data_IF_231178653175
#
_entry.id   IF_231178653175
#
_cell.length_a   1.000
_cell.length_b   1.000
_cell.length_c   1.000
_cell.angle_alpha   90.00
_cell.angle_beta   90.00
_cell.angle_gamma   90.00
#
_symmetry.space_group_name_H-M   'P 1'
#
loop_
_entity.id
_entity.type
_entity.pdbx_description
1 polymer ?
#
# COMPACT_ATOMS: atom_id res chain seq x y z
N UNK A 1 8.68 -18.12 20.98
CA UNK A 1 7.92 -17.22 20.45
C UNK A 1 7.20 -17.35 19.31
N UNK A 2 5.63 -17.66 19.53
CA UNK A 2 5.01 -17.55 18.17
C UNK A 2 4.96 -16.57 17.46
N UNK A 3 5.53 -16.54 16.19
CA UNK A 3 5.33 -15.77 14.83
C UNK A 3 3.79 -15.67 14.99
N UNK A 4 3.06 -15.08 15.26
CA UNK A 4 1.64 -14.34 14.82
C UNK A 4 1.58 -13.89 13.78
N UNK A 5 1.70 -14.92 12.73
CA UNK A 5 1.43 -14.47 11.60
C UNK A 5 -0.19 -13.80 11.14
N UNK A 6 -0.28 -12.40 10.52
CA UNK A 6 -1.79 -11.68 10.45
C UNK A 6 -2.60 -12.67 9.59
N UNK A 7 -3.32 -12.23 10.02
CA UNK A 7 -4.74 -13.18 9.26
C UNK A 7 -4.73 -12.40 7.35
N UNK A 8 -4.43 -13.73 6.69
CA UNK A 8 -4.57 -13.21 5.28
C UNK A 8 -6.08 -13.14 4.67
N UNK A 9 -5.82 -12.38 3.78
CA UNK A 9 -7.02 -11.87 3.02
C UNK A 9 -7.96 -12.96 2.39
N UNK A 10 -8.89 -13.80 2.70
CA UNK A 10 -9.76 -14.89 1.88
C UNK A 10 -10.80 -14.60 1.40
N UNK A 11 -11.20 -14.67 -0.05
CA UNK A 11 -12.49 -15.06 -0.29
C UNK A 11 -13.06 -16.06 -0.49
N UNK A 12 -13.92 -16.73 -1.16
CA UNK A 12 -14.65 -18.02 -1.52
C UNK A 12 -13.37 -18.85 -2.71
N UNK A 13 -13.14 -17.87 -3.74
CA UNK A 13 -11.97 -18.07 -4.70
C UNK A 13 -10.93 -18.02 -4.60
N UNK A 14 -10.24 -16.52 -3.68
CA UNK A 14 -9.13 -16.61 -3.22
C UNK A 14 -8.35 -16.55 -2.07
N UNK A 15 -7.26 -16.80 -1.41
CA UNK A 15 -6.55 -16.37 -0.56
C UNK A 15 -5.17 -16.07 -0.58
N UNK A 16 -4.53 -14.92 -0.05
CA UNK A 16 -3.53 -14.15 0.14
C UNK A 16 -3.23 -12.76 0.72
N UNK A 17 -1.97 -12.43 0.88
CA UNK A 17 -1.74 -10.98 1.41
C UNK A 17 -1.27 -10.22 -0.10
N UNK A 18 -1.70 -9.00 0.62
CA UNK A 18 -1.30 -7.82 -0.91
C UNK A 18 -0.70 -6.62 0.17
N UNK A 19 0.56 -6.54 -0.02
CA UNK A 19 1.24 -5.70 0.71
C UNK A 19 1.88 -4.06 0.07
N UNK A 20 1.70 -3.15 0.61
CA UNK A 20 2.31 -2.34 -0.68
C UNK A 20 3.11 -0.75 -0.07
N UNK A 21 4.09 -0.53 0.08
CA UNK A 21 4.73 0.76 0.52
C UNK A 21 4.39 1.35 -0.78
N UNK A 22 3.62 2.72 -0.27
CA UNK A 22 3.78 3.80 -0.89
C UNK A 22 4.63 5.29 -0.63
N UNK A 23 4.76 5.97 -1.49
CA UNK A 23 5.50 7.47 -0.73
C UNK A 23 5.12 8.38 -2.13
N UNK A 24 4.66 9.58 -0.87
CA UNK A 24 4.21 10.68 -1.93
C UNK A 24 4.98 12.39 -1.41
N UNK A 25 5.22 12.28 -2.22
CA UNK A 25 6.10 13.65 -2.37
C UNK A 25 5.10 15.18 -2.75
N UNK A 26 5.27 16.35 -1.52
CA UNK A 26 5.13 17.41 -2.06
C UNK A 26 5.37 17.95 -3.08
N UNK A 27 4.34 18.76 -4.05
CA UNK A 27 5.09 19.34 -4.73
C UNK A 27 6.08 20.32 -4.66
N UNK A 28 7.35 20.21 -6.03
CA UNK A 28 8.73 21.04 -5.41
C UNK A 28 9.92 20.52 -4.34
N UNK A 29 9.23 19.64 -3.77
CA UNK A 29 9.81 19.03 -2.69
C UNK A 29 9.62 19.43 -1.37
N UNK A 30 9.06 20.40 -1.53
CA UNK A 30 8.83 21.45 -0.25
C UNK A 30 8.96 20.59 0.90
N UNK A 31 8.92 21.57 2.05
CA UNK A 31 9.24 20.58 3.61
C UNK A 31 7.73 21.43 4.08
N UNK A 32 6.29 20.71 3.75
CA UNK A 32 5.34 21.57 3.73
C UNK A 32 4.78 20.56 5.24
N UNK A 33 5.32 19.49 5.54
CA UNK A 33 5.10 18.90 6.62
C UNK A 33 5.80 18.61 8.29
N UNK A 34 6.98 19.92 8.48
CA UNK A 34 7.42 20.41 8.89
C UNK A 34 6.48 21.12 9.71
N UNK A 35 5.23 21.93 9.09
CA UNK A 35 4.02 22.24 10.11
C UNK A 35 3.08 21.40 10.44
N UNK A 36 3.18 21.17 11.67
CA UNK A 36 2.38 19.91 12.19
C UNK A 36 1.03 20.14 11.54
N UNK A 37 -0.04 20.99 11.99
CA UNK A 37 -1.43 20.65 11.09
C UNK A 37 -1.62 20.83 10.00
N UNK A 38 -0.48 20.79 8.78
CA UNK A 38 -0.46 20.64 7.67
C UNK A 38 0.12 19.20 7.07
N UNK A 39 0.84 18.46 8.31
CA UNK A 39 1.17 17.29 8.79
C UNK A 39 -0.41 16.17 8.76
N UNK A 40 -0.92 16.85 10.20
CA UNK A 40 -2.10 16.65 10.66
C UNK A 40 -3.04 15.79 9.46
N UNK A 41 -3.60 17.20 9.46
CA UNK A 41 -4.89 17.36 7.90
C UNK A 41 -4.73 16.38 6.84
N UNK A 42 -3.61 16.10 6.27
CA UNK A 42 -2.97 15.69 4.71
C UNK A 42 -3.15 14.44 5.05
N UNK A 43 -2.48 13.63 6.75
CA UNK A 43 -3.40 12.45 7.18
C UNK A 43 -4.13 12.10 7.29
N UNK A 44 -4.73 12.54 8.01
CA UNK A 44 -6.76 12.94 8.14
C UNK A 44 -7.48 12.48 6.76
N UNK A 45 -7.17 13.29 5.82
CA UNK A 45 -7.56 13.17 4.21
C UNK A 45 -7.18 11.88 3.45
N UNK A 46 -6.32 12.03 4.02
CA UNK A 46 -5.55 10.27 3.26
C UNK A 46 -6.53 9.03 4.20
N UNK A 47 -6.89 8.84 5.45
CA UNK A 47 -6.91 7.95 5.55
C UNK A 47 -8.79 7.72 5.76
N UNK A 48 -9.28 9.19 5.55
CA UNK A 48 -10.34 9.16 5.34
C UNK A 48 -10.79 8.62 3.39
N UNK A 49 -9.91 8.77 2.85
CA UNK A 49 -10.34 8.07 1.30
C UNK A 49 -10.13 6.68 1.19
N UNK A 50 -8.94 6.16 2.06
CA UNK A 50 -8.96 5.26 2.33
C UNK A 50 -9.55 4.41 2.63
N UNK A 51 -10.68 4.56 3.71
CA UNK A 51 -11.56 4.23 4.28
C UNK A 51 -13.01 4.17 3.10
N UNK A 52 -13.10 5.60 2.46
CA UNK A 52 -13.84 5.18 1.79
C UNK A 52 -13.79 4.26 0.08
N UNK A 53 -12.58 3.73 -0.09
CA UNK A 53 -11.96 2.79 -0.89
C UNK A 53 -12.15 1.48 -0.15
N UNK A 54 -12.43 1.30 0.71
CA UNK A 54 -12.54 -0.14 1.68
C UNK A 54 -10.71 -0.88 1.70
N UNK A 55 -9.87 0.02 1.97
CA UNK A 55 -8.55 -0.46 1.72
C UNK A 55 -7.82 0.29 3.33
N UNK A 56 -6.78 -0.42 3.59
CA UNK A 56 -6.22 -0.47 4.92
C UNK A 56 -5.18 0.20 4.93
N UNK A 57 -4.53 1.05 6.10
CA UNK A 57 -3.26 1.80 6.13
C UNK A 57 -3.01 1.02 7.15
N UNK A 58 -1.91 0.20 7.57
CA UNK A 58 -1.58 0.01 8.85
C UNK A 58 -0.31 0.95 8.90
N UNK A 59 0.26 1.63 8.63
CA UNK A 59 0.87 2.24 8.90
C UNK A 59 1.43 3.67 8.00
N UNK A 60 1.57 4.71 8.77
CA UNK A 60 1.46 6.00 8.10
C UNK A 60 2.80 6.45 8.70
N UNK A 61 3.54 7.76 7.92
CA UNK A 61 4.50 8.11 8.71
C UNK A 61 4.88 9.40 7.50
N UNK A 62 5.52 10.46 7.80
CA UNK A 62 5.78 11.84 7.18
C UNK A 62 7.41 12.09 7.66
N UNK A 63 7.87 12.21 6.90
CA UNK A 63 9.45 13.33 6.83
C UNK A 63 8.73 14.38 6.42
N UNK A 64 9.62 15.25 6.41
CA UNK A 64 9.53 16.83 6.51
C UNK A 64 8.77 17.17 4.99
N UNK A 65 9.33 16.71 4.02
CA UNK A 65 9.19 16.35 2.63
C UNK A 65 8.32 15.57 1.63
N UNK A 66 8.05 14.17 2.39
CA UNK A 66 7.08 13.28 1.87
C UNK A 66 6.50 12.47 3.37
N UNK A 67 5.71 11.51 2.40
CA UNK A 67 4.75 10.85 3.20
C UNK A 67 4.75 9.45 2.86
N UNK A 68 5.13 8.48 3.56
CA UNK A 68 5.22 6.87 3.45
C UNK A 68 3.61 6.25 4.00
N UNK A 69 2.99 5.36 3.46
CA UNK A 69 2.10 4.65 3.47
C UNK A 69 2.57 3.10 3.35
N UNK A 70 2.23 2.47 4.37
CA UNK A 70 2.31 0.78 4.22
C UNK A 70 0.53 0.39 3.79
N UNK A 71 0.14 -0.08 3.14
CA UNK A 71 -1.35 0.09 2.72
C UNK A 71 -1.43 -1.46 2.53
N UNK A 72 -2.77 -2.30 2.76
CA UNK A 72 -3.04 -3.79 2.76
C UNK A 72 -4.47 -3.34 1.82
N UNK A 73 -5.02 -5.04 1.62
CA UNK A 73 -6.64 -4.91 1.24
C UNK A 73 -6.56 -4.26 -0.10
N UNK A 74 -5.44 -4.15 -0.80
CA UNK A 74 -5.66 -2.94 -2.03
C UNK A 74 -5.57 -4.03 -3.31
N UNK A 75 -6.13 -5.14 -3.03
CA UNK A 75 -6.26 -6.19 -4.31
C UNK A 75 -7.16 -5.65 -5.13
N UNK A 76 -8.07 -4.83 -4.95
CA UNK A 76 -9.53 -4.81 -6.25
C UNK A 76 -9.02 -3.40 -6.71
N UNK A 77 -7.48 -2.67 -6.46
CA UNK A 77 -7.49 -1.97 -7.13
C UNK A 77 -5.86 -2.00 -7.82
N UNK A 78 -5.81 -0.93 -8.50
CA UNK A 78 -4.52 -0.75 -9.76
C UNK A 78 -3.94 0.10 -8.99
N UNK A 79 -2.34 -0.39 -8.99
CA UNK A 79 -1.64 0.93 -8.17
C UNK A 79 -2.12 2.44 -8.50
N UNK A 80 -1.75 2.50 -9.84
CA UNK A 80 -1.40 4.46 -10.31
C UNK A 80 -3.13 4.62 -9.64
N UNK A 81 -3.97 3.86 -9.69
CA UNK A 81 -5.55 4.48 -9.78
C UNK A 81 -5.71 4.32 -8.03
N UNK A 82 -4.93 3.96 -7.30
CA UNK A 82 -5.32 3.76 -5.92
C UNK A 82 -3.88 5.06 -5.64
N UNK A 83 -2.97 5.26 -5.60
CA UNK A 83 -1.98 6.55 -5.57
C UNK A 83 -2.85 7.66 -5.95
N UNK A 84 -3.56 7.70 -7.10
CA UNK A 84 -4.27 8.95 -7.72
C UNK A 84 -5.08 8.93 -7.11
N UNK A 85 -6.11 8.18 -6.69
CA UNK A 85 -7.06 8.50 -5.48
C UNK A 85 -6.74 9.80 -4.47
N UNK A 86 -5.95 8.87 -3.59
CA UNK A 86 -5.31 9.03 -2.49
C UNK A 86 -4.90 11.06 -2.70
N UNK A 87 -3.56 10.77 -3.24
CA UNK A 87 -2.92 12.30 -3.94
C UNK A 87 -4.18 13.14 -4.65
N UNK A 88 -5.28 13.06 -4.91
CA UNK A 88 -6.23 13.71 -5.44
C UNK A 88 -6.98 14.21 -4.55
N UNK A 89 -7.65 13.18 -3.53
CA UNK A 89 -8.63 13.53 -2.24
C UNK A 89 -7.96 14.00 -1.58
N UNK A 90 -6.69 13.98 -0.94
CA UNK A 90 -5.92 15.10 0.45
C UNK A 90 -5.71 16.04 -0.43
N UNK A 91 -5.42 16.20 -1.89
CA UNK A 91 -4.82 17.59 -2.81
C UNK A 91 -5.98 18.67 -2.42
N UNK A 92 -7.17 17.88 -2.72
CA UNK A 92 -8.39 18.89 -3.02
C UNK A 92 -8.74 19.35 -1.73
N UNK A 93 -8.77 18.54 -0.38
CA UNK A 93 -8.98 18.97 0.85
C UNK A 93 -8.28 20.17 1.05
N UNK A 94 -7.15 19.75 0.90
CA UNK A 94 -5.82 20.62 1.44
C UNK A 94 -6.04 22.02 1.12
N UNK A 95 -6.09 22.36 -0.60
CA UNK A 95 -6.36 23.31 -0.78
C UNK A 95 -7.17 23.98 -0.98
N UNK A 96 -8.50 22.97 -0.81
CA UNK A 96 -9.79 24.44 -0.63
C UNK A 96 -10.00 24.47 0.82
N UNK A 97 -9.24 23.68 1.95
CA UNK A 97 -9.92 24.39 2.74
C UNK A 97 -8.80 24.97 4.07
N UNK A 98 -7.25 24.83 3.92
CA UNK A 98 -6.52 24.91 4.33
C UNK A 98 -5.05 25.28 3.87
N UNK A 99 -5.45 26.07 2.51
CA UNK A 99 -4.16 26.55 1.03
C UNK A 99 -2.89 27.52 2.30
N UNK A 100 -3.61 28.21 3.08
CA UNK A 100 -3.05 29.40 4.03
C UNK A 100 -1.72 29.01 5.11
N UNK A 101 -1.89 27.24 5.12
CA UNK A 101 -0.54 26.82 5.62
C UNK A 101 0.65 26.51 5.15
N UNK A 102 0.19 26.70 3.69
CA UNK A 102 1.07 26.09 2.93
C UNK A 102 1.87 27.16 1.83
N UNK A 103 0.72 28.20 1.84
CA UNK A 103 0.69 28.87 0.37
C UNK A 103 2.32 29.67 0.31
N UNK A 104 3.20 29.87 1.22
CA UNK A 104 4.35 30.50 1.79
C UNK A 104 5.62 29.13 0.33
N UNK A 105 5.37 27.84 0.74
CA UNK A 105 6.03 26.64 0.13
C UNK A 105 5.07 26.16 -1.10
N UNK A 106 4.31 25.95 -1.18
CA UNK A 106 3.73 25.76 -2.49
C UNK A 106 2.86 26.97 -3.14
N UNK A 107 3.22 27.07 -4.55
CA UNK A 107 2.37 27.71 -5.42
C UNK A 107 1.60 27.08 -6.68
N UNK A 108 0.80 28.09 -7.10
CA UNK A 108 -0.34 27.53 -8.35
C UNK A 108 -0.92 26.21 -7.69
N UNK A 109 -1.20 25.19 -8.60
CA UNK A 109 -2.39 24.36 -8.87
C UNK A 109 -1.92 23.08 -8.12
N UNK A 110 -0.55 22.78 -7.97
CA UNK A 110 0.38 21.25 -7.10
C UNK A 110 0.15 21.71 -5.78
N UNK A 111 -0.53 20.04 -5.25
CA UNK A 111 0.34 19.95 -3.45
C UNK A 111 1.01 18.59 -3.45
N UNK A 112 0.73 17.64 -4.30
CA UNK A 112 1.70 16.81 -4.97
C UNK A 112 2.71 16.83 -5.83
N UNK A 113 3.98 15.86 -6.03
CA UNK A 113 4.72 16.21 -7.47
C UNK A 113 3.83 15.15 -8.16
N UNK A 114 3.74 15.22 -9.07
CA UNK A 114 3.51 14.29 -10.26
C UNK A 114 3.55 12.65 -9.66
N UNK A 115 4.80 12.22 -9.88
CA UNK A 115 4.98 11.20 -9.66
C UNK A 115 4.77 10.69 -8.32
N UNK A 116 4.99 8.91 -7.83
CA UNK A 116 4.73 8.73 -6.55
C UNK A 116 6.21 6.81 -7.07
N UNK A 117 6.65 6.47 -5.28
CA UNK A 117 6.94 5.82 -5.34
C UNK A 117 6.23 4.61 -4.79
N UNK A 118 6.46 3.58 -5.45
CA UNK A 118 5.62 2.09 -4.80
C UNK A 118 6.60 1.08 -5.16
N UNK A 119 6.65 0.03 -3.86
CA UNK A 119 7.36 -1.23 -3.59
C UNK A 119 6.12 -2.48 -3.13
N UNK A 120 6.16 -3.67 -3.79
CA UNK A 120 5.35 -4.45 -2.63
C UNK A 120 6.02 -5.09 -1.42
N UNK A 121 5.67 -5.25 -0.61
CA UNK A 121 6.28 -6.13 0.36
C UNK A 121 5.89 -7.44 1.33
N UNK A 122 6.64 -8.13 0.89
CA UNK A 122 6.37 -9.35 1.44
C UNK A 122 6.91 -10.30 2.38
N UNK A 123 6.79 -10.93 3.32
CA UNK A 123 7.57 -12.00 3.87
C UNK A 123 7.03 -13.50 3.93
N UNK A 124 7.91 -14.10 2.38
CA UNK A 124 7.39 -15.34 1.93
C UNK A 124 9.06 -16.06 2.69
N UNK A 125 8.58 -17.55 3.28
CA UNK A 125 9.31 -18.26 4.02
C UNK A 125 9.13 -19.37 2.80
N UNK A 126 10.78 -20.23 2.79
CA UNK A 126 10.70 -21.24 1.66
C UNK A 126 9.32 -22.36 2.25
N UNK A 127 9.57 -22.26 3.77
CA UNK A 127 8.02 -23.66 4.17
C UNK A 127 6.61 -22.64 3.87
N UNK A 128 6.40 -21.89 3.59
CA UNK A 128 5.48 -21.03 3.70
C UNK A 128 5.04 -21.30 1.78
N UNK A 129 5.81 -21.27 0.71
CA UNK A 129 5.53 -21.54 -0.58
C UNK A 129 5.57 -23.32 -0.78
N UNK A 130 6.22 -23.74 -0.04
CA UNK A 130 5.60 -25.50 0.09
C UNK A 130 4.46 -25.68 0.33
N UNK A 131 4.32 -24.85 1.66
CA UNK A 131 2.72 -25.06 2.04
C UNK A 131 1.60 -24.69 1.07
N UNK A 132 1.61 -23.60 0.76
CA UNK A 132 0.85 -23.40 0.09
C UNK A 132 0.57 -23.88 -1.28
N UNK A 133 1.34 -24.75 -2.19
CA UNK A 133 1.70 -24.64 -2.94
C UNK A 133 0.89 -26.82 -2.79
N UNK A 134 1.69 -27.42 -2.10
CA UNK A 134 0.78 -28.46 -1.44
C UNK A 134 -0.74 -28.29 -1.20
N UNK A 135 -1.26 -27.40 -0.13
CA UNK A 135 -2.42 -27.32 -0.10
C UNK A 135 -3.33 -26.93 -1.06
N UNK A 136 -2.90 -26.21 -2.05
CA UNK A 136 -3.77 -25.57 -3.24
C UNK A 136 -4.05 -26.85 -4.18
N UNK A 137 -2.90 -27.61 -4.28
CA UNK A 137 -3.02 -29.13 -5.31
C UNK A 137 -4.15 -30.19 -4.03
N UNK A 138 -4.62 -30.14 -3.03
CA UNK A 138 -5.06 -30.94 -2.00
C UNK A 138 -6.46 -30.80 -2.92
N UNK A 139 -6.85 -30.24 -3.11
CA UNK A 139 -8.08 -30.22 -3.98
C UNK A 139 -8.68 -30.53 -5.09
N UNK A 140 -7.38 -31.03 -6.16
CA UNK A 140 -7.70 -31.62 -7.62
C UNK A 140 -7.12 -33.17 -7.75
N UNK A 141 -6.12 -33.42 -6.95
CA UNK A 141 -5.26 -34.20 -6.40
C UNK A 141 -5.73 -35.33 -5.69
N UNK A 142 -5.77 -36.61 -6.04
CA UNK A 142 -5.31 -37.56 -5.07
C UNK A 142 -3.96 -37.88 -4.92
N UNK A 143 -3.64 -37.71 -3.69
CA UNK A 143 -2.67 -37.32 -2.63
C UNK A 143 -1.61 -38.16 -3.93
N UNK A 144 -0.72 -37.18 -4.44
CA UNK A 144 0.79 -37.76 -4.91
C UNK A 144 2.05 -37.31 -3.76
N UNK A 145 2.31 -38.75 -3.06
CA UNK A 145 3.35 -38.81 -1.89
C UNK A 145 5.02 -38.29 -3.04
N UNK A 146 5.43 -37.35 -2.35
CA UNK A 146 6.85 -37.09 -3.05
C UNK A 146 7.15 -36.48 -4.71
N UNK A 147 6.36 -35.52 -4.71
CA UNK A 147 6.93 -34.35 -5.91
C UNK A 147 7.60 -33.46 -5.25
N UNK A 148 8.71 -33.58 -6.01
CA UNK A 148 10.09 -32.12 -5.63
C UNK A 148 9.02 -30.78 -6.04
N UNK A 149 9.01 -29.89 -5.86
CA UNK A 149 8.80 -28.67 -6.49
C UNK A 149 9.54 -28.25 -7.78
N UNK A 150 8.91 -28.49 -8.82
CA UNK A 150 9.85 -27.90 -9.90
C UNK A 150 10.07 -26.41 -10.36
N UNK A 151 11.03 -25.62 -11.09
CA UNK A 151 10.70 -24.23 -11.08
C UNK A 151 10.87 -24.08 -12.69
N UNK A 152 10.85 -23.14 -13.47
CA UNK A 152 10.79 -23.31 -15.05
C UNK A 152 12.23 -23.68 -15.41
N UNK A 153 13.59 -23.98 -14.33
CA UNK A 153 14.77 -24.36 -14.42
C UNK A 153 14.78 -25.86 -14.83
N UNK A 154 13.65 -26.22 -14.26
CA UNK A 154 13.47 -28.10 -13.59
C UNK A 154 12.08 -28.70 -14.40
N UNK A 155 11.53 -28.16 -15.21
CA UNK A 155 10.50 -28.46 -15.29
C UNK A 155 10.41 -28.96 -16.91
N UNK A 156 11.99 -29.60 -17.14
CA UNK A 156 11.94 -30.54 -18.47
C UNK A 156 11.96 -32.34 -17.30
#
# INVERSE_FOLDING_TARGET
MAHNYLPEQSSYSAVGETNLHLQFTPAYRRDIFSEPLTKELTVAYIIQRSQEMKIEIAAIECGPDHLHLFVKQWKNWKIPVLAGQLKAHSSRMMRKGHSALFSNKLWGKKFWSAGYFHRTVGAVTAETVKRYIREGQKKHWKQIENKEQKNLFNFN
#
